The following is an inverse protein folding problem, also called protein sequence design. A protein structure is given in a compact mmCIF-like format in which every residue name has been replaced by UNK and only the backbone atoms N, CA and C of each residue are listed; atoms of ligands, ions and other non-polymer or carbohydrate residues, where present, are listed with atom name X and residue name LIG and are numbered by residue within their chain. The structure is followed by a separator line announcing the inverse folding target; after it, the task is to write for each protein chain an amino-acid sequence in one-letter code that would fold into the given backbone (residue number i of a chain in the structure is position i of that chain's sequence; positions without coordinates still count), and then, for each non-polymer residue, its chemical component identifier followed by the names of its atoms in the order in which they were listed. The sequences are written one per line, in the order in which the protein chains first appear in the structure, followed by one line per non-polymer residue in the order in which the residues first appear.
data_IF_670538215504
#
_entry.id   IF_670538215504
#
_cell.length_a   1.000
_cell.length_b   1.000
_cell.length_c   1.000
_cell.angle_alpha   90.00
_cell.angle_beta   90.00
_cell.angle_gamma   90.00
#
_symmetry.space_group_name_H-M   'P 1'
#
loop_
_entity.id
_entity.type
_entity.pdbx_description
1 polymer ?
#
# COMPACT_ATOMS: atom_id res chain seq x y z
N UNK A 1 16.39 -23.27 30.96
CA UNK A 1 16.82 -21.92 29.85
C UNK A 1 17.76 -20.73 30.16
N UNK A 2 18.93 -20.26 29.43
CA UNK A 2 19.86 -19.46 30.19
C UNK A 2 19.16 -18.40 30.07
N UNK A 3 20.53 -17.10 31.10
CA UNK A 3 20.32 -16.06 30.61
C UNK A 3 18.95 -15.62 31.69
N UNK A 4 18.11 -16.40 32.32
CA UNK A 4 17.02 -16.00 33.16
C UNK A 4 17.62 -15.15 34.36
N UNK A 5 16.89 -13.96 34.49
CA UNK A 5 16.84 -13.21 35.67
C UNK A 5 16.17 -13.44 36.86
N UNK A 6 16.76 -13.93 38.26
CA UNK A 6 16.28 -14.01 39.01
C UNK A 6 16.00 -13.26 40.54
N UNK A 7 15.39 -12.78 41.09
CA UNK A 7 15.55 -11.60 41.93
C UNK A 7 15.22 -11.73 43.23
N UNK A 8 15.48 -11.81 44.31
CA UNK A 8 14.69 -12.22 45.71
C UNK A 8 14.06 -10.61 46.31
N UNK A 9 12.63 -11.19 46.02
CA UNK A 9 11.48 -9.69 46.15
C UNK A 9 11.97 -9.51 47.41
N UNK A 10 12.08 -8.00 47.24
CA UNK A 10 12.37 -6.81 47.90
C UNK A 10 13.65 -6.44 48.58
N UNK A 11 14.60 -7.26 48.15
CA UNK A 11 15.81 -7.11 47.86
C UNK A 11 16.71 -6.89 46.30
N UNK A 12 18.29 -6.68 46.33
CA UNK A 12 18.59 -6.30 45.41
C UNK A 12 19.65 -7.42 45.22
N UNK A 13 19.33 -8.75 45.96
CA UNK A 13 19.86 -10.04 45.92
C UNK A 13 19.49 -10.73 44.71
N UNK A 14 20.38 -11.11 43.83
CA UNK A 14 19.77 -11.90 42.63
C UNK A 14 20.98 -12.58 41.49
N UNK A 15 20.17 -13.54 40.69
CA UNK A 15 21.63 -14.68 40.18
C UNK A 15 20.98 -14.70 38.50
N UNK A 16 21.73 -14.81 37.70
CA UNK A 16 21.01 -15.53 36.56
C UNK A 16 21.81 -16.83 36.34
N UNK A 17 20.69 -17.59 35.16
CA UNK A 17 20.53 -19.13 34.85
C UNK A 17 22.39 -19.09 34.14
N UNK A 18 23.11 -20.08 34.32
CA UNK A 18 24.00 -20.25 32.91
C UNK A 18 23.41 -20.84 32.28
N UNK A 19 24.29 -21.75 30.91
CA UNK A 19 23.85 -22.17 30.21
C UNK A 19 23.48 -23.55 30.30
N UNK A 20 23.05 -24.30 30.93
CA UNK A 20 21.87 -25.29 31.21
C UNK A 20 20.87 -24.77 32.09
N UNK A 21 20.90 -23.85 32.44
CA UNK A 21 19.81 -23.37 33.23
C UNK A 21 19.47 -23.16 34.34
N UNK A 22 21.10 -23.08 35.20
CA UNK A 22 21.00 -23.55 36.38
C UNK A 22 21.60 -22.63 37.30
N UNK A 23 21.27 -22.41 38.18
CA UNK A 23 20.97 -20.77 39.04
C UNK A 23 21.46 -21.21 40.29
N UNK A 24 21.92 -20.19 41.17
CA UNK A 24 22.30 -20.16 42.42
C UNK A 24 21.94 -18.88 42.98
N UNK A 25 21.03 -19.08 44.08
CA UNK A 25 20.99 -17.68 44.61
C UNK A 25 21.27 -17.77 46.26
N UNK A 26 21.34 -16.85 47.16
CA UNK A 26 21.80 -16.55 48.89
C UNK A 26 20.46 -16.22 48.79
N UNK A 27 19.68 -16.70 50.13
CA UNK A 27 18.30 -16.13 50.58
C UNK A 27 18.67 -15.85 51.78
N UNK A 28 18.17 -14.55 52.18
CA UNK A 28 18.66 -13.86 53.64
C UNK A 28 17.29 -14.51 54.74
N UNK A 29 15.97 -14.54 54.48
CA UNK A 29 15.07 -15.20 55.57
C UNK A 29 14.24 -16.44 54.35
N UNK A 30 14.41 -17.38 55.84
CA UNK A 30 13.06 -18.00 55.10
C UNK A 30 11.26 -17.30 54.83
N UNK A 31 11.00 -18.00 53.55
CA UNK A 31 9.63 -16.70 53.50
C UNK A 31 9.81 -15.89 52.15
N UNK A 32 10.97 -16.09 51.58
CA UNK A 32 10.97 -15.15 50.46
C UNK A 32 10.46 -15.69 49.20
N UNK A 33 10.13 -14.49 48.35
CA UNK A 33 9.46 -15.09 47.23
C UNK A 33 10.66 -14.74 46.17
N UNK A 34 10.80 -15.96 44.86
CA UNK A 34 12.07 -15.60 43.87
C UNK A 34 11.46 -14.90 42.96
N UNK A 35 11.30 -13.61 41.88
CA UNK A 35 10.72 -13.42 40.86
C UNK A 35 12.01 -13.78 39.79
N UNK A 36 11.14 -14.26 38.38
CA UNK A 36 12.14 -15.45 37.39
C UNK A 36 11.35 -14.33 36.54
N UNK A 37 12.30 -13.59 35.43
CA UNK A 37 12.27 -13.11 34.28
C UNK A 37 13.03 -12.94 33.45
N UNK A 38 12.66 -13.22 31.98
CA UNK A 38 13.08 -13.33 31.02
C UNK A 38 12.40 -12.47 29.41
N UNK A 39 13.90 -12.45 28.78
CA UNK A 39 12.57 -11.89 27.26
C UNK A 39 11.43 -13.06 26.77
N UNK A 40 10.52 -12.38 26.48
CA UNK A 40 9.67 -13.27 25.96
C UNK A 40 8.68 -14.19 26.56
N UNK A 41 9.24 -14.09 28.38
CA UNK A 41 8.23 -15.23 29.20
C UNK A 41 7.50 -14.62 29.92
N UNK A 42 6.31 -14.75 30.78
CA UNK A 42 5.96 -14.28 31.52
C UNK A 42 6.63 -14.63 32.84
N UNK A 43 6.63 -13.12 33.49
CA UNK A 43 7.21 -12.94 35.01
C UNK A 43 6.43 -13.93 35.90
N UNK A 44 7.40 -15.27 37.18
CA UNK A 44 7.11 -15.37 37.57
C UNK A 44 6.95 -15.84 39.16
N UNK A 45 6.39 -15.28 40.06
CA UNK A 45 6.81 -15.51 41.21
C UNK A 45 6.67 -16.62 42.06
N UNK A 46 7.62 -17.39 42.95
CA UNK A 46 7.57 -18.48 43.41
C UNK A 46 8.04 -18.14 44.83
N UNK A 47 7.02 -18.77 45.72
CA UNK A 47 7.58 -18.16 47.48
C UNK A 47 8.61 -19.65 47.77
N UNK A 48 9.75 -19.44 48.26
CA UNK A 48 11.04 -20.37 48.77
C UNK A 48 10.52 -21.74 49.66
N UNK A 49 9.76 -21.33 50.38
CA UNK A 49 9.40 -21.85 51.64
C UNK A 49 10.60 -22.74 52.52
N UNK A 50 10.45 -23.73 52.53
CA UNK A 50 11.39 -24.74 52.82
C UNK A 50 12.57 -25.90 52.03
N UNK A 51 12.31 -25.27 50.94
CA UNK A 51 12.78 -25.69 49.77
C UNK A 51 13.88 -25.22 49.17
N UNK A 52 15.36 -26.38 48.99
CA UNK A 52 16.85 -26.29 48.71
C UNK A 52 16.70 -26.05 47.52
N UNK A 53 15.82 -26.56 46.53
CA UNK A 53 16.03 -27.00 45.01
C UNK A 53 14.26 -26.47 44.46
N UNK A 54 14.57 -25.46 43.43
CA UNK A 54 13.25 -25.33 43.20
C UNK A 54 13.67 -25.16 41.45
N UNK A 55 13.04 -25.97 40.67
CA UNK A 55 12.95 -26.02 39.24
C UNK A 55 11.38 -24.87 38.92
N UNK A 56 12.08 -24.54 37.96
CA UNK A 56 10.90 -23.35 37.30
C UNK A 56 10.11 -23.72 35.83
N UNK A 57 9.25 -23.83 35.28
CA UNK A 57 9.07 -24.41 34.22
C UNK A 57 8.55 -22.71 33.53
N UNK A 58 9.28 -21.91 32.90
CA UNK A 58 8.73 -20.31 32.66
C UNK A 58 7.87 -20.37 31.14
N UNK A 59 6.35 -20.11 31.28
CA UNK A 59 5.88 -19.95 30.22
C UNK A 59 6.00 -19.06 29.41
N UNK A 60 5.63 -19.57 27.75
CA UNK A 60 6.18 -18.03 26.95
C UNK A 60 4.83 -17.32 26.94
N UNK A 61 6.03 -15.85 27.06
CA UNK A 61 4.73 -14.86 27.12
C UNK A 61 4.29 -14.26 25.50
N UNK A 62 3.17 -14.83 25.12
CA UNK A 62 2.36 -14.75 24.19
C UNK A 62 1.61 -13.30 24.27
N UNK A 63 2.12 -12.14 24.60
CA UNK A 63 2.07 -10.91 24.53
C UNK A 63 1.40 -10.93 22.68
N UNK A 64 0.12 -11.20 22.53
CA UNK A 64 0.10 -10.51 21.58
C UNK A 64 0.26 -9.35 21.25
N UNK A 65 1.36 -8.36 20.82
CA UNK A 65 1.91 -7.09 20.12
C UNK A 65 0.88 -6.37 19.97
N UNK A 66 -0.22 -5.43 20.79
CA UNK A 66 -2.03 -5.34 20.61
C UNK A 66 -1.15 -4.00 19.53
N UNK A 67 -2.12 -4.60 18.61
CA UNK A 67 -1.95 -3.86 17.15
C UNK A 67 -2.89 -2.23 17.66
N UNK A 68 -1.42 -1.47 17.86
CA UNK A 68 -1.94 -0.05 18.25
C UNK A 68 -2.09 0.58 16.90
N UNK A 69 -3.59 1.29 16.39
CA UNK A 69 -4.46 1.81 15.70
C UNK A 69 -3.83 3.88 16.21
N UNK A 70 -3.62 4.25 15.20
CA UNK A 70 -3.26 5.35 15.26
C UNK A 70 -5.19 6.09 15.03
N UNK A 71 -5.82 6.95 15.55
CA UNK A 71 -6.78 7.79 16.00
C UNK A 71 -6.73 9.02 16.19
N UNK A 72 -7.16 9.95 15.23
CA UNK A 72 -6.75 11.23 15.37
C UNK A 72 -5.61 11.62 15.88
N UNK A 73 -5.41 12.34 16.84
CA UNK A 73 -3.87 12.57 17.18
C UNK A 73 -3.55 11.73 18.78
N UNK A 74 -4.22 10.77 18.71
CA UNK A 74 -3.63 9.55 19.75
C UNK A 74 -3.45 8.22 19.20
N UNK A 75 -3.04 7.24 19.70
CA UNK A 75 -2.83 6.04 19.65
C UNK A 75 -3.87 5.23 20.50
N UNK A 76 -4.26 4.36 19.93
CA UNK A 76 -5.01 3.62 20.97
C UNK A 76 -5.20 2.31 20.55
N UNK A 77 -5.41 1.57 21.11
CA UNK A 77 -5.19 -0.35 21.22
C UNK A 77 -6.60 -0.71 20.56
N UNK A 78 -6.49 -1.04 19.02
CA UNK A 78 -7.27 -2.19 18.23
C UNK A 78 -8.68 -2.29 18.56
N UNK A 79 -8.74 -2.87 20.03
CA UNK A 79 -9.95 -3.51 20.89
C UNK A 79 -10.57 -2.32 21.37
N UNK A 80 -9.89 -0.95 21.54
CA UNK A 80 -10.66 -0.04 22.07
C UNK A 80 -11.31 0.82 21.28
N UNK A 81 -11.26 0.74 20.26
CA UNK A 81 -11.78 1.36 18.94
C UNK A 81 -13.04 1.11 18.71
N UNK A 82 -14.32 2.39 18.86
CA UNK A 82 -15.73 1.72 18.53
C UNK A 82 -15.67 2.01 17.23
N UNK A 83 -15.05 2.85 16.24
CA UNK A 83 -15.51 3.28 14.90
C UNK A 83 -14.38 2.39 13.85
N UNK A 84 -15.44 1.95 12.71
CA UNK A 84 -14.54 1.39 11.55
C UNK A 84 -13.56 1.59 11.29
N UNK A 85 -12.51 1.42 11.92
CA UNK A 85 -10.85 1.20 11.20
C UNK A 85 -10.72 -0.13 11.27
N UNK A 86 -9.88 0.05 10.20
CA UNK A 86 -8.78 -0.99 9.49
C UNK A 86 -7.44 -0.70 9.12
N UNK A 87 -6.69 -1.99 10.03
CA UNK A 87 -5.31 -1.13 9.82
C UNK A 87 -4.81 -2.47 8.77
N UNK A 88 -3.92 -1.94 8.15
CA UNK A 88 -3.16 -2.59 6.69
C UNK A 88 -2.05 -3.17 7.21
N UNK A 89 -1.16 -4.50 6.67
CA UNK A 89 0.04 -4.65 7.41
C UNK A 89 0.72 -4.74 6.14
N UNK A 90 1.91 -3.46 6.01
CA UNK A 90 2.26 -2.93 5.17
C UNK A 90 3.37 -4.26 4.74
N UNK A 91 4.41 -5.23 5.50
CA UNK A 91 4.77 -6.02 4.86
C UNK A 91 4.38 -7.31 4.45
N UNK A 92 3.34 -7.27 4.40
CA UNK A 92 2.52 -8.45 3.58
C UNK A 92 1.81 -7.35 2.17
N UNK A 93 1.72 -6.20 2.17
CA UNK A 93 1.61 -5.48 1.08
C UNK A 93 2.44 -5.50 0.53
N UNK A 94 3.94 -5.43 0.50
CA UNK A 94 4.72 -5.32 0.11
C UNK A 94 6.33 -6.15 -0.38
N UNK A 95 5.27 -7.66 -0.10
CA UNK A 95 5.78 -8.84 -0.99
C UNK A 95 5.47 -8.79 -2.67
N UNK A 96 4.34 -8.20 -2.48
CA UNK A 96 4.16 -7.58 -4.01
C UNK A 96 4.67 -6.50 -4.30
N UNK A 97 5.08 -6.59 -6.05
CA UNK A 97 6.00 -5.43 -6.29
C UNK A 97 4.52 -4.07 -6.54
N UNK A 98 4.56 -2.91 -5.58
CA UNK A 98 3.94 -1.72 -5.38
C UNK A 98 4.77 -0.82 -6.15
N UNK A 99 3.60 0.37 -6.62
CA UNK A 99 4.44 1.78 -7.32
C UNK A 99 4.24 2.47 -6.39
N UNK A 100 3.16 2.79 -5.66
CA UNK A 100 2.98 3.52 -4.69
C UNK A 100 1.89 3.13 -3.47
N UNK A 101 2.39 3.87 -2.20
CA UNK A 101 1.96 3.70 -1.57
C UNK A 101 -0.01 3.41 -1.53
N UNK A 102 -0.74 3.90 -1.89
CA UNK A 102 -2.00 3.87 -2.34
C UNK A 102 -2.45 2.36 -2.70
N UNK A 103 -1.70 1.80 -3.55
CA UNK A 103 -1.64 0.17 -3.61
C UNK A 103 -1.69 -0.10 -2.86
N UNK A 104 -1.15 -0.19 -1.75
CA UNK A 104 -1.17 -1.20 -0.57
C UNK A 104 -2.56 -1.65 -0.05
N UNK A 105 -3.12 -0.90 -0.55
CA UNK A 105 -4.75 -0.66 -0.07
C UNK A 105 -5.67 -1.46 -0.94
N UNK A 106 -5.53 -1.68 -2.04
CA UNK A 106 -6.35 -2.53 -2.76
C UNK A 106 -6.29 -4.82 -3.20
N UNK A 107 -7.57 -4.43 -2.32
CA UNK A 107 -7.71 -5.33 -2.37
C UNK A 107 -7.54 -6.13 -0.86
N UNK A 108 -6.98 -5.15 0.08
CA UNK A 108 -6.32 -5.53 1.75
C UNK A 108 -8.19 -5.28 2.47
N UNK A 109 -8.74 -3.90 2.18
CA UNK A 109 -9.23 -2.61 2.91
C UNK A 109 -10.98 -3.10 2.82
N UNK A 110 -11.86 -4.03 3.34
CA UNK A 110 -13.34 -3.63 2.74
C UNK A 110 -13.64 -2.63 2.67
N UNK A 111 -14.28 -2.12 1.93
CA UNK A 111 -15.34 -1.03 1.53
C UNK A 111 -14.12 -0.03 0.69
N UNK A 112 -13.36 -0.56 0.26
CA UNK A 112 -12.23 0.80 -0.10
C UNK A 112 -12.21 0.11 -1.61
N UNK A 113 -11.88 1.00 -2.57
CA UNK A 113 -12.00 0.54 -3.81
C UNK A 113 -10.94 1.10 -4.31
N UNK A 114 -9.72 0.66 -5.15
CA UNK A 114 -8.60 0.94 -5.72
C UNK A 114 -8.42 1.24 -7.18
N UNK A 115 -8.32 1.83 -7.82
CA UNK A 115 -8.47 1.82 -9.25
C UNK A 115 -6.80 2.34 -9.79
N UNK A 116 -6.22 1.89 -10.83
CA UNK A 116 -5.19 2.76 -10.98
C UNK A 116 -5.36 2.68 -12.75
N UNK A 117 -5.65 3.88 -13.18
CA UNK A 117 -5.40 4.54 -14.56
C UNK A 117 -4.44 3.90 -15.80
N UNK A 118 -3.56 2.97 -15.28
CA UNK A 118 -2.14 2.25 -15.70
C UNK A 118 -1.52 3.02 -16.29
N UNK A 119 -1.86 4.23 -16.13
CA UNK A 119 -0.33 5.20 -16.64
C UNK A 119 0.82 5.09 -15.82
N UNK A 120 1.54 5.45 -16.17
CA UNK A 120 3.25 5.11 -16.03
C UNK A 120 3.29 6.47 -14.98
N UNK A 121 3.33 6.38 -13.53
CA UNK A 121 3.05 7.45 -11.99
C UNK A 121 1.96 7.81 -12.15
N UNK A 122 1.15 7.46 -12.47
CA UNK A 122 -0.52 7.39 -12.13
C UNK A 122 -0.60 7.26 -10.65
N UNK A 123 -1.09 7.97 -10.35
CA UNK A 123 -2.00 8.04 -8.78
C UNK A 123 -3.45 6.99 -8.75
N UNK A 124 -2.89 6.01 -8.06
CA UNK A 124 -4.36 5.35 -7.75
C UNK A 124 -5.60 5.89 -7.32
N UNK A 125 -6.82 6.33 -7.65
CA UNK A 125 -7.90 6.82 -7.47
C UNK A 125 -8.27 6.00 -5.98
N UNK A 126 -8.75 6.05 -4.96
CA UNK A 126 -8.82 5.29 -3.77
C UNK A 126 -10.06 6.19 -3.21
N UNK A 127 -11.26 5.13 -4.20
CA UNK A 127 -12.68 5.38 -3.06
C UNK A 127 -13.31 4.68 -1.31
N UNK A 128 -13.37 4.91 -0.32
CA UNK A 128 -13.66 4.36 0.79
C UNK A 128 -15.74 4.87 0.24
N UNK A 129 -16.11 3.77 0.68
CA UNK A 129 -17.58 3.26 1.04
C UNK A 129 -18.29 4.08 -0.70
N UNK A 130 -17.73 4.27 -1.71
CA UNK A 130 -18.06 4.87 -2.78
C UNK A 130 -18.36 6.27 -3.53
N UNK A 131 -19.32 6.79 -3.79
CA UNK A 131 -19.35 7.99 -3.96
C UNK A 131 -20.33 9.10 -3.33
N UNK A 132 -19.69 9.32 -2.36
CA UNK A 132 -20.95 10.42 -1.41
C UNK A 132 -21.12 11.74 -2.01
N UNK A 133 -20.56 12.45 -3.03
CA UNK A 133 -21.01 13.67 -3.78
C UNK A 133 -20.18 13.61 -5.41
N UNK A 134 -21.31 14.73 -6.05
CA UNK A 134 -21.05 14.72 -7.08
C UNK A 134 -19.61 14.88 -7.76
N UNK A 135 -18.81 16.48 -6.51
CA UNK A 135 -17.98 16.95 -6.52
C UNK A 135 -16.77 15.67 -6.40
N UNK A 136 -15.64 16.24 -5.84
CA UNK A 136 -14.54 15.52 -5.16
C UNK A 136 -14.38 14.07 -4.40
N UNK A 137 -14.06 13.06 -4.35
CA UNK A 137 -14.67 11.85 -3.68
C UNK A 137 -13.81 11.25 -2.86
N UNK A 138 -11.99 12.13 -3.24
CA UNK A 138 -10.79 11.61 -2.76
C UNK A 138 -11.61 11.21 -1.21
N UNK A 139 -10.79 10.84 -0.26
CA UNK A 139 -10.34 10.66 1.30
C UNK A 139 -9.21 11.63 1.49
N UNK A 140 -9.38 12.10 2.90
CA UNK A 140 -8.27 13.03 3.24
C UNK A 140 -7.25 12.19 3.48
N UNK A 141 -5.89 12.15 3.59
CA UNK A 141 -4.43 11.61 3.86
C UNK A 141 -4.20 12.38 4.71
N UNK A 142 -3.26 11.48 5.25
CA UNK A 142 -2.39 12.13 7.14
C UNK A 142 -1.45 11.29 6.83
N UNK A 143 -0.38 12.42 6.41
CA UNK A 143 1.00 11.50 6.29
C UNK A 143 1.44 11.90 7.57
N UNK A 144 2.18 10.87 8.87
CA UNK A 144 2.73 11.47 9.55
C UNK A 144 2.32 13.00 10.57
N UNK A 145 0.93 13.05 10.70
CA UNK A 145 0.08 14.35 10.85
C UNK A 145 0.04 15.40 9.95
N UNK A 146 0.35 15.25 8.79
CA UNK A 146 -0.01 16.46 8.00
C UNK A 146 -0.94 16.21 6.93
N UNK A 147 -2.08 17.17 7.17
CA UNK A 147 -3.25 16.67 6.25
C UNK A 147 -2.65 17.36 5.01
N UNK A 148 -3.68 16.61 3.77
CA UNK A 148 -3.37 16.99 2.58
C UNK A 148 -4.85 16.27 1.61
N UNK A 149 -5.88 16.97 0.82
CA UNK A 149 -6.52 16.24 0.03
C UNK A 149 -5.72 15.96 -1.27
N UNK A 150 -4.64 15.87 -1.80
CA UNK A 150 -4.04 15.86 -2.88
C UNK A 150 -3.50 14.20 -2.86
N UNK A 151 -3.98 13.37 -3.84
CA UNK A 151 -3.45 12.03 -3.83
C UNK A 151 -1.91 11.98 -4.35
N UNK A 152 -1.72 13.02 -4.94
CA UNK A 152 0.17 13.06 -5.40
C UNK A 152 0.76 12.84 -4.46
N UNK A 153 0.69 12.79 -3.54
CA UNK A 153 1.52 13.00 -2.02
C UNK A 153 1.92 11.22 -1.52
N UNK A 154 0.90 10.33 -3.05
CA UNK A 154 1.14 9.12 -2.34
C UNK A 154 1.85 8.28 -3.55
N UNK A 155 2.59 9.03 -4.33
CA UNK A 155 3.69 8.50 -5.23
C UNK A 155 4.93 9.33 -4.96
N UNK A 156 5.14 10.05 -3.75
CA UNK A 156 6.20 10.95 -3.27
C UNK A 156 6.89 9.75 -2.00
N UNK A 157 5.75 8.68 -1.37
CA UNK A 157 6.66 8.11 -0.45
C UNK A 157 6.80 6.87 -0.84
N UNK A 158 8.00 6.65 -0.65
CA UNK A 158 8.59 4.76 -0.77
C UNK A 158 7.56 4.06 -0.07
N UNK A 159 7.06 2.60 -0.57
CA UNK A 159 6.08 1.56 0.19
C UNK A 159 6.84 1.05 1.41
N UNK A 160 8.20 1.00 1.50
CA UNK A 160 9.32 0.16 1.93
C UNK A 160 8.96 1.45 3.56
N UNK A 161 8.96 2.75 2.95
CA UNK A 161 9.37 3.43 4.30
C UNK A 161 7.91 3.54 5.25
N UNK A 162 6.90 3.25 4.65
CA UNK A 162 5.46 2.86 5.43
C UNK A 162 5.96 1.96 6.61
N UNK A 163 5.66 2.49 8.09
CA UNK A 163 5.66 1.27 9.12
C UNK A 163 4.03 0.71 9.26
N UNK A 164 3.04 1.98 9.19
CA UNK A 164 1.44 1.36 9.49
C UNK A 164 0.64 1.94 8.45
N UNK A 165 -0.30 1.92 8.06
CA UNK A 165 -1.42 2.61 7.37
C UNK A 165 -2.60 2.14 7.99
N UNK A 166 -3.42 3.16 8.06
CA UNK A 166 -4.95 3.33 8.59
C UNK A 166 -6.04 3.42 8.22
N UNK A 167 -6.98 2.89 7.40
CA UNK A 167 -8.19 3.55 6.82
C UNK A 167 -9.58 3.76 7.96
N UNK A 168 -9.89 5.19 8.20
CA UNK A 168 -10.54 5.67 8.75
C UNK A 168 -12.27 5.69 8.36
N UNK A 169 -12.81 4.75 8.52
CA UNK A 169 -14.50 4.96 7.63
C UNK A 169 -15.78 5.51 9.24
N UNK A 170 -16.50 6.36 8.44
CA UNK A 170 -17.70 6.59 8.67
C UNK A 170 -17.37 7.63 9.92
N UNK A 171 -18.18 7.32 10.93
CA UNK A 171 -17.82 8.19 12.71
C UNK A 171 -16.44 8.31 12.70
N UNK A 172 -15.86 7.10 12.57
CA UNK A 172 -14.18 7.78 13.00
C UNK A 172 -13.61 8.43 12.43
N UNK A 173 -14.00 8.75 11.35
CA UNK A 173 -13.40 9.67 10.15
C UNK A 173 -13.82 11.41 11.15
N UNK A 174 -14.87 11.31 11.49
CA UNK A 174 -15.41 12.60 11.80
C UNK A 174 -14.68 13.25 12.37
N UNK A 175 -13.56 13.35 13.49
CA UNK A 175 -12.44 13.74 14.61
C UNK A 175 -11.92 14.82 12.96
N UNK A 176 -12.35 14.19 12.57
CA UNK A 176 -11.28 15.47 10.98
C UNK A 176 -11.92 16.46 10.47
N UNK A 177 -13.01 16.20 10.76
CA UNK A 177 -14.16 17.41 10.34
C UNK A 177 -15.07 16.98 8.96
N UNK A 178 -15.63 17.93 8.58
CA UNK A 178 -16.35 18.04 6.94
C UNK A 178 -15.00 17.47 5.63
N UNK A 179 -13.37 17.84 6.06
CA UNK A 179 -13.22 17.32 4.67
C UNK A 179 -12.98 15.91 4.74
N UNK A 180 -13.20 15.50 6.20
CA UNK A 180 -12.72 13.73 5.74
C UNK A 180 -14.45 13.15 5.78
N UNK A 181 -14.92 13.60 4.94
CA UNK A 181 -16.79 13.00 4.65
C UNK A 181 -16.20 12.03 3.56
N UNK A 182 -15.34 12.15 3.44
CA UNK A 182 -15.39 11.12 2.24
C UNK A 182 -14.02 9.54 3.03
N UNK A 183 -14.09 9.98 4.19
CA UNK A 183 -12.85 9.01 5.22
C UNK A 183 -11.71 9.58 4.82
N UNK A 184 -10.91 8.78 5.63
CA UNK A 184 -9.26 9.22 6.05
C UNK A 184 -8.42 8.10 5.89
N UNK A 185 -7.04 8.67 5.03
CA UNK A 185 -6.10 7.70 5.48
C UNK A 185 -4.89 8.20 5.79
N UNK A 186 -4.69 7.51 6.87
CA UNK A 186 -3.45 7.71 7.66
C UNK A 186 -2.33 6.74 7.43
N UNK A 187 -1.01 7.39 6.93
CA UNK A 187 0.09 7.00 6.80
C UNK A 187 0.91 7.51 7.67
N UNK A 188 1.77 6.49 8.13
CA UNK A 188 2.83 6.74 10.14
C UNK A 188 3.78 5.96 9.26
N UNK A 189 5.06 6.48 8.52
CA UNK A 189 6.57 6.13 8.18
C UNK A 189 6.81 5.85 9.47
N UNK A 190 8.18 5.21 8.99
CA UNK A 190 9.24 4.42 9.77
C UNK A 190 9.68 5.38 10.52
N UNK A 191 10.06 5.73 12.08
CA UNK A 191 10.72 6.69 12.70
C UNK A 191 12.33 5.63 13.21
N UNK A 192 13.22 6.37 13.28
CA UNK A 192 14.29 6.23 13.65
C UNK A 192 14.53 5.82 14.92
N UNK A 193 14.92 4.33 15.62
CA UNK A 193 14.46 4.03 16.87
C UNK A 193 16.15 3.92 17.41
N UNK A 194 16.13 4.20 18.73
CA UNK A 194 17.27 4.64 19.70
C UNK A 194 17.51 2.91 20.07
N UNK A 195 18.57 1.95 18.93
CA UNK A 195 18.38 0.66 19.55
C UNK A 195 20.11 0.91 19.71
N UNK A 196 20.30 1.55 21.32
CA UNK A 196 21.92 0.78 21.48
C UNK A 196 23.44 0.96 20.62
N UNK A 197 22.91 1.77 19.58
CA UNK A 197 23.75 2.37 18.82
C UNK A 197 24.45 1.32 17.55
N UNK A 198 23.36 0.55 17.57
CA UNK A 198 22.86 -0.43 16.41
C UNK A 198 22.48 0.10 15.37
N UNK A 199 23.28 0.51 13.93
CA UNK A 199 22.74 0.90 12.95
C UNK A 199 22.23 -0.11 12.15
N UNK A 200 21.12 -0.38 11.47
CA UNK A 200 20.67 -1.58 10.71
C UNK A 200 20.33 -0.54 9.23
N UNK A 201 21.13 -1.06 8.44
CA UNK A 201 21.15 -0.75 6.76
C UNK A 201 20.29 -1.49 5.78
N UNK A 202 19.38 -1.34 5.45
CA UNK A 202 18.41 -2.00 4.45
C UNK A 202 18.22 -1.25 3.22
N UNK A 203 18.27 -2.13 1.91
CA UNK A 203 18.70 -2.24 0.58
C UNK A 203 17.81 -2.80 0.13
N UNK A 204 16.84 -2.22 -0.85
CA UNK A 204 16.04 -2.75 -1.99
C UNK A 204 15.90 -2.54 -2.88
N UNK A 205 15.52 -3.23 -3.73
CA UNK A 205 16.04 -2.85 -5.91
C UNK A 205 14.58 -3.87 -5.85
N UNK A 206 14.17 -2.92 -7.03
CA UNK A 206 13.05 -3.98 -7.38
C UNK A 206 12.83 -3.14 -9.46
N UNK A 207 12.79 -4.14 -9.98
CA UNK A 207 13.46 -4.05 -11.46
C UNK A 207 12.25 -4.79 -11.98
N UNK A 208 11.46 -3.86 -13.45
CA UNK A 208 9.76 -4.85 -14.12
C UNK A 208 9.55 -3.81 -15.16
N UNK A 209 9.35 -4.36 -15.62
CA UNK A 209 8.38 -3.51 -17.04
C UNK A 209 7.07 -3.37 -17.47
N UNK A 210 6.61 -2.39 -17.49
CA UNK A 210 4.99 -1.73 -17.42
C UNK A 210 4.76 -2.01 -19.11
N UNK A 211 3.56 -2.63 -19.39
CA UNK A 211 3.11 -2.77 -20.50
C UNK A 211 1.80 -2.58 -20.78
N UNK A 212 1.28 -1.89 -21.75
CA UNK A 212 -0.10 -1.86 -21.66
C UNK A 212 -0.72 -2.87 -21.85
N UNK A 213 -1.95 -3.16 -21.73
CA UNK A 213 -2.42 -4.73 -22.56
C UNK A 213 -3.79 -3.82 -22.67
N UNK A 214 -4.80 -5.26 -23.21
CA UNK A 214 -6.00 -4.69 -23.77
C UNK A 214 -6.09 -3.77 -24.87
N UNK A 215 -4.97 -2.93 -25.26
CA UNK A 215 -5.03 -1.90 -26.59
C UNK A 215 -6.27 -1.94 -27.37
N UNK A 216 -6.92 -1.47 -27.74
CA UNK A 216 -8.53 -1.33 -28.26
C UNK A 216 -8.02 -1.10 -29.95
N UNK A 217 -8.05 -2.94 -30.75
CA UNK A 217 -7.91 -2.87 -32.28
C UNK A 217 -8.81 -1.36 -32.98
N UNK A 218 -7.50 -0.73 -33.49
CA UNK A 218 -8.18 0.67 -34.58
C UNK A 218 -8.16 0.08 -36.00
N UNK A 219 -9.16 1.03 -36.46
CA UNK A 219 -9.44 1.23 -38.24
C UNK A 219 -8.00 0.85 -38.65
N UNK A 220 -7.37 0.39 -39.82
CA UNK A 220 -6.75 1.00 -40.72
C UNK A 220 -7.33 1.58 -41.26
N UNK A 221 -6.45 2.45 -42.00
CA UNK A 221 -6.53 3.53 -43.26
C UNK A 221 -7.84 3.24 -43.79
N UNK A 222 -7.51 1.58 -44.88
CA UNK A 222 -8.96 1.29 -45.56
C UNK A 222 -10.07 0.90 -44.83
N UNK A 223 -10.23 0.49 -43.73
CA UNK A 223 -10.97 -0.03 -43.01
C UNK A 223 -11.93 1.22 -42.44
N UNK A 224 -10.90 2.71 -42.39
CA UNK A 224 -11.27 3.97 -42.10
C UNK A 224 -12.50 5.01 -43.13
N UNK A 225 -11.82 4.30 -44.23
CA UNK A 225 -12.29 5.11 -44.97
C UNK A 225 -13.76 4.52 -45.73
N UNK A 226 -13.39 2.93 -45.77
CA UNK A 226 -14.96 2.09 -46.06
C UNK A 226 -15.90 2.86 -44.68
N UNK A 227 -15.58 2.91 -43.86
CA UNK A 227 -16.43 4.16 -42.73
C UNK A 227 -17.24 4.82 -43.03
N UNK A 228 -16.41 5.62 -43.41
CA UNK A 228 -16.50 7.04 -43.83
C UNK A 228 -17.61 7.08 -45.12
N UNK A 229 -17.19 6.31 -46.26
CA UNK A 229 -18.08 6.40 -47.25
C UNK A 229 -19.14 5.51 -47.10
N UNK A 230 -19.31 4.66 -46.52
CA UNK A 230 -20.56 3.74 -46.05
C UNK A 230 -21.29 5.19 -45.43
N UNK A 231 -21.51 5.44 -44.78
CA UNK A 231 -21.78 6.61 -43.77
C UNK A 231 -22.02 7.43 -44.89
N UNK A 232 -21.55 8.17 -45.78
CA UNK A 232 -22.26 9.01 -46.57
C UNK A 232 -23.58 8.58 -47.67
N UNK A 233 -23.18 7.55 -47.73
CA UNK A 233 -24.14 6.73 -48.75
C UNK A 233 -24.89 6.50 -48.25
N UNK A 234 -25.30 6.34 -46.95
CA UNK A 234 -26.50 6.22 -45.79
C UNK A 234 -26.82 7.27 -46.06
N UNK A 235 -26.42 8.55 -45.95
CA UNK A 235 -26.84 9.84 -45.68
C UNK A 235 -27.55 10.09 -46.88
N UNK A 236 -27.03 9.54 -48.25
CA UNK A 236 -27.45 10.25 -49.13
C UNK A 236 -26.90 11.43 -49.95
N UNK A 237 -25.62 11.28 -49.40
CA UNK A 237 -24.60 12.17 -49.77
C UNK A 237 -23.51 11.87 -50.82
N UNK A 238 -23.49 11.93 -51.90
CA UNK A 238 -22.10 11.68 -53.35
C UNK A 238 -20.94 12.61 -52.56
N UNK A 239 -21.17 13.98 -52.10
CA UNK A 239 -20.33 14.76 -52.70
C UNK A 239 -18.58 14.91 -51.80
N UNK A 240 -18.36 13.75 -50.95
CA UNK A 240 -17.06 13.15 -50.61
C UNK A 240 -16.99 11.94 -50.73
N UNK A 241 -17.48 11.24 -51.63
CA UNK A 241 -16.94 10.01 -52.24
C UNK A 241 -15.92 10.48 -52.83
N UNK A 242 -15.67 11.24 -53.66
CA UNK A 242 -14.44 11.94 -54.48
C UNK A 242 -13.17 11.75 -53.78
N UNK A 243 -13.38 12.50 -52.62
CA UNK A 243 -12.71 12.61 -51.57
C UNK A 243 -11.85 11.19 -50.77
N UNK A 244 -12.54 9.84 -50.66
CA UNK A 244 -12.51 8.88 -49.87
C UNK A 244 -12.18 7.74 -50.98
N UNK A 245 -12.97 7.80 -52.40
CA UNK A 245 -12.50 6.42 -53.42
C UNK A 245 -13.92 6.18 -53.38
N UNK A 246 -14.17 4.56 -54.53
CA UNK A 246 -14.65 4.07 -54.23
C UNK A 246 -14.95 2.85 -53.05
N UNK A 247 -16.28 2.90 -52.57
CA UNK A 247 -16.67 2.11 -51.35
C UNK A 247 -15.94 0.22 -51.46
N UNK A 248 -16.09 0.08 -52.76
CA UNK A 248 -15.82 -1.33 -53.67
C UNK A 248 -14.35 -1.74 -53.33
N UNK A 249 -13.87 -0.36 -53.46
CA UNK A 249 -11.95 -0.19 -53.70
C UNK A 249 -11.51 1.28 -53.29
N UNK A 250 -11.94 1.47 -51.95
CA UNK A 250 -11.34 2.59 -51.25
C UNK A 250 -9.88 2.63 -51.34
N UNK A 251 -9.72 4.19 -51.85
CA UNK A 251 -8.33 4.07 -52.16
C UNK A 251 -8.31 5.66 -52.03
N UNK A 252 -7.31 6.31 -50.98
CA UNK A 252 -6.90 7.58 -50.84
C UNK A 252 -6.16 7.75 -52.44
N UNK A 253 -6.68 8.70 -53.25
CA UNK A 253 -5.75 9.30 -54.23
C UNK A 253 -4.66 9.95 -53.68
N UNK A 254 -3.03 9.51 -53.45
CA UNK A 254 -2.19 10.12 -53.37
C UNK A 254 -1.56 11.43 -53.46
N UNK A 255 -1.85 12.37 -52.60
CA UNK A 255 -1.17 13.92 -52.16
C UNK A 255 -2.99 14.49 -52.67
N UNK A 256 -4.10 14.35 -52.56
CA UNK A 256 -5.18 15.12 -52.43
C UNK A 256 -5.15 15.90 -50.88
N UNK A 257 -5.09 17.34 -51.69
CA UNK A 257 -5.19 18.35 -50.79
C UNK A 257 -6.65 18.37 -49.89
N UNK A 258 -6.97 18.41 -48.72
CA UNK A 258 -7.80 18.41 -47.80
C UNK A 258 -8.22 20.07 -46.90
N UNK A 259 -8.75 20.79 -47.76
CA UNK A 259 -8.31 22.31 -46.86
C UNK A 259 -6.81 22.87 -46.64
N UNK A 260 -6.15 22.62 -47.29
CA UNK A 260 -4.98 23.60 -47.66
C UNK A 260 -4.05 22.26 -47.09
N UNK A 261 -4.21 21.23 -46.51
CA UNK A 261 -3.27 20.15 -46.11
C UNK A 261 -3.15 19.18 -47.37
N UNK A 262 -2.16 18.63 -47.62
CA UNK A 262 -1.52 17.62 -48.24
C UNK A 262 -1.91 15.87 -47.59
N UNK A 263 -3.17 15.32 -47.67
CA UNK A 263 -2.74 14.32 -46.76
C UNK A 263 -2.13 12.87 -47.70
N UNK A 264 -1.30 12.30 -46.82
CA UNK A 264 -0.64 11.34 -47.56
C UNK A 264 -0.57 10.30 -47.04
N UNK A 265 -1.40 8.85 -47.56
CA UNK A 265 -1.20 8.10 -47.10
C UNK A 265 -0.72 6.99 -47.61
N UNK A 266 -0.11 6.29 -47.10
CA UNK A 266 0.80 5.71 -47.64
C UNK A 266 0.45 4.11 -48.57
N UNK A 267 0.28 3.76 -49.52
CA UNK A 267 -0.15 2.51 -49.71
C UNK A 267 0.08 1.06 -48.97
N UNK A 268 -0.59 1.15 -48.01
CA UNK A 268 -0.60 -0.47 -47.19
C UNK A 268 -0.89 0.00 -45.76
N UNK A 269 -1.75 0.41 -45.46
CA UNK A 269 -2.86 0.65 -44.72
C UNK A 269 -2.45 1.22 -43.66
N UNK A 270 -1.88 2.58 -43.71
CA UNK A 270 -1.85 3.43 -42.86
C UNK A 270 -0.72 3.65 -41.69
N UNK A 271 -0.58 4.58 -40.94
CA UNK A 271 0.08 4.65 -39.34
C UNK A 271 -0.99 4.11 -38.62
N UNK A 272 -0.21 2.60 -37.52
CA UNK A 272 -0.36 2.59 -36.67
C UNK A 272 0.24 3.25 -35.42
N UNK A 273 -0.73 4.21 -34.96
CA UNK A 273 -0.55 4.68 -33.78
C UNK A 273 -0.73 4.57 -32.46
N UNK A 274 -1.13 3.09 -32.50
CA UNK A 274 -1.48 2.38 -31.25
C UNK A 274 0.43 1.76 -31.37
N UNK A 275 1.03 1.57 -31.74
CA UNK A 275 2.27 0.76 -31.78
C UNK A 275 3.21 1.99 -31.53
N UNK A 276 2.94 3.20 -32.13
CA UNK A 276 3.83 4.85 -32.10
C UNK A 276 3.70 5.16 -30.97
N UNK A 277 2.18 4.65 -30.22
CA UNK A 277 2.23 5.84 -28.80
C UNK A 277 2.76 4.81 -27.97
N UNK A 278 2.71 3.75 -27.59
CA UNK A 278 2.50 2.42 -26.79
C UNK A 278 3.87 1.33 -26.86
N UNK A 279 4.64 2.01 -25.40
CA UNK A 279 6.08 1.13 -25.57
C UNK A 279 6.27 0.42 -23.94
N UNK A 280 6.69 -0.82 -24.05
CA UNK A 280 7.19 -0.83 -23.02
C UNK A 280 8.11 0.00 -21.82
N UNK A 281 7.46 0.08 -21.13
CA UNK A 281 7.89 0.79 -19.70
C UNK A 281 9.04 0.21 -18.96
N UNK A 282 10.25 0.45 -18.92
CA UNK A 282 11.64 0.11 -17.51
C UNK A 282 10.84 1.06 -16.21
N UNK A 283 10.29 -0.11 -15.24
CA UNK A 283 10.61 0.71 -14.07
C UNK A 283 11.42 -0.14 -13.01
N UNK A 284 11.78 0.97 -12.28
CA UNK A 284 13.44 0.55 -11.55
C UNK A 284 12.96 1.63 -10.47
N UNK A 285 13.20 0.92 -8.70
CA UNK A 285 12.65 1.42 -7.44
C UNK A 285 14.08 1.00 -6.59
N UNK A 286 14.66 1.69 -5.87
CA UNK A 286 15.59 1.23 -4.84
C UNK A 286 15.05 2.11 -4.12
N UNK A 287 15.63 1.84 -2.90
CA UNK A 287 14.95 1.96 -1.31
C UNK A 287 16.54 1.59 -0.61
#
# INVERSE_FOLDING_TARGET
LPGVNIIVKGTATGSITDFNGAYQVNVPEQGSSLIFSAIGYDIQEIVIGARSLIDVTMAVNVEELEEVVVTGYTTQSKKSVTGAVVSVDIGEATKVPILNAGEALQGRVTGVTVTNNGEPGGVPNIRIRGYGTTNNNDPLYIIDGVQTTDAYVLNTINPSDIKQMNVLKDGAAAIYGARASNGVVIITTKNGSYNKGKVTLTAEAYFGTQRAINLPELLNAEQHMQMIATTYLNDGSTADLALYGDINNPSVPYGTDIGGTTMRVAPGGGTDWMSVLYRDAPVQNYA
#
